data_IF_570839338966
#
_entry.id   IF_570839338966
#
_cell.length_a   1.000
_cell.length_b   1.000
_cell.length_c   1.000
_cell.angle_alpha   90.00
_cell.angle_beta   90.00
_cell.angle_gamma   90.00
#
_symmetry.space_group_name_H-M   'P 1'
#
loop_
_entity.id
_entity.type
_entity.pdbx_description
1 polymer ?
#
# COMPACT_ATOMS: atom_id res chain seq x y z
N UNK A 1 96.39 -74.29 -19.76
CA UNK A 1 95.90 -75.09 -20.66
C UNK A 1 94.49 -75.44 -20.06
N UNK A 2 93.86 -75.89 -20.53
CA UNK A 2 92.06 -75.17 -20.82
C UNK A 2 91.32 -76.26 -20.44
N UNK A 3 89.62 -76.20 -20.57
CA UNK A 3 88.48 -76.63 -20.44
C UNK A 3 87.25 -75.56 -21.67
N UNK A 4 86.92 -76.07 -22.50
CA UNK A 4 86.10 -75.01 -23.17
C UNK A 4 84.32 -76.00 -22.85
N UNK A 5 83.51 -75.61 -23.34
CA UNK A 5 82.04 -75.35 -23.08
C UNK A 5 81.07 -76.70 -23.21
N UNK A 6 80.03 -77.09 -22.85
CA UNK A 6 79.19 -77.95 -23.50
C UNK A 6 77.96 -77.58 -23.05
N UNK A 7 77.40 -76.82 -24.43
CA UNK A 7 76.02 -76.79 -24.55
C UNK A 7 75.37 -77.81 -25.29
N UNK A 8 73.66 -77.87 -24.29
CA UNK A 8 72.71 -78.77 -24.72
C UNK A 8 71.64 -79.10 -23.47
N UNK A 9 70.67 -78.81 -23.95
CA UNK A 9 69.14 -79.13 -24.98
C UNK A 9 68.07 -78.59 -24.03
N UNK A 10 67.64 -77.91 -24.72
CA UNK A 10 66.49 -77.42 -24.60
C UNK A 10 65.08 -77.87 -23.84
N UNK A 11 64.44 -77.72 -23.24
CA UNK A 11 63.22 -78.02 -23.05
C UNK A 11 62.79 -77.41 -22.41
N UNK A 12 61.75 -76.15 -22.98
CA UNK A 12 60.56 -75.16 -22.90
C UNK A 12 59.64 -75.85 -22.62
N UNK A 13 59.05 -76.44 -21.01
CA UNK A 13 57.60 -76.51 -20.67
C UNK A 13 56.94 -75.63 -21.57
N UNK A 14 55.77 -75.56 -21.92
CA UNK A 14 54.55 -75.13 -22.42
C UNK A 14 53.65 -74.43 -21.14
N UNK A 15 53.89 -74.05 -20.85
CA UNK A 15 53.09 -73.53 -19.88
C UNK A 15 51.48 -73.40 -20.14
N UNK A 16 50.56 -74.04 -19.98
CA UNK A 16 49.17 -73.22 -20.17
C UNK A 16 49.02 -72.35 -19.81
N UNK A 17 49.13 -70.81 -20.11
CA UNK A 17 48.02 -69.69 -19.30
C UNK A 17 46.58 -69.85 -19.79
N UNK A 18 46.54 -70.37 -18.58
CA UNK A 18 44.98 -70.07 -18.15
C UNK A 18 44.78 -68.58 -17.62
N UNK A 19 44.86 -67.51 -19.06
CA UNK A 19 44.02 -66.56 -18.23
C UNK A 19 43.09 -66.19 -17.68
N UNK A 20 43.07 -66.56 -16.08
CA UNK A 20 41.83 -66.20 -15.28
C UNK A 20 41.78 -64.57 -15.78
N UNK A 21 40.93 -64.43 -16.06
CA UNK A 21 40.39 -62.86 -16.31
C UNK A 21 40.27 -62.47 -14.68
N UNK A 22 41.57 -61.40 -14.98
CA UNK A 22 41.87 -60.88 -14.03
C UNK A 22 40.51 -59.48 -14.16
N UNK A 23 39.68 -60.21 -13.10
CA UNK A 23 38.92 -59.17 -12.07
C UNK A 23 39.49 -57.75 -11.80
N UNK A 24 39.38 -56.51 -12.35
CA UNK A 24 40.36 -55.81 -11.59
C UNK A 24 40.20 -56.21 -10.29
N UNK A 25 41.31 -55.43 -9.37
CA UNK A 25 40.92 -55.66 -8.20
C UNK A 25 40.28 -54.77 -7.58
N UNK A 26 39.23 -55.13 -6.63
CA UNK A 26 38.30 -53.97 -6.29
C UNK A 26 39.33 -53.29 -5.79
N UNK A 27 39.84 -52.08 -6.39
CA UNK A 27 40.19 -50.64 -5.42
C UNK A 27 39.16 -50.95 -4.34
N UNK A 28 39.46 -50.97 -2.95
CA UNK A 28 38.97 -50.19 -1.79
C UNK A 28 38.17 -49.12 -2.85
N UNK A 29 36.75 -49.41 -2.56
CA UNK A 29 35.93 -48.10 -2.57
C UNK A 29 36.73 -47.07 -1.12
N UNK A 30 37.38 -46.50 -0.88
CA UNK A 30 38.08 -45.13 0.05
C UNK A 30 36.29 -45.30 -0.34
N UNK A 31 35.56 -44.93 0.81
CA UNK A 31 34.53 -44.12 0.49
C UNK A 31 34.56 -42.70 0.18
N UNK A 32 34.09 -42.61 -0.99
CA UNK A 32 34.38 -41.17 -1.57
C UNK A 32 33.89 -40.81 0.19
N UNK A 33 34.61 -39.75 0.75
CA UNK A 33 34.73 -38.96 1.92
C UNK A 33 33.00 -37.93 1.56
N UNK A 34 31.99 -38.70 1.79
CA UNK A 34 30.59 -38.10 1.26
C UNK A 34 30.82 -37.24 2.29
N UNK A 35 30.62 -36.13 1.32
CA UNK A 35 30.80 -34.69 2.34
C UNK A 35 29.16 -34.38 3.11
N UNK A 36 28.96 -36.01 3.50
CA UNK A 36 27.44 -36.31 4.85
C UNK A 36 27.92 -35.26 5.65
N UNK A 37 26.56 -34.29 5.86
CA UNK A 37 27.52 -33.31 7.48
C UNK A 37 27.13 -34.38 8.34
N UNK A 38 27.61 -33.64 9.34
CA UNK A 38 28.11 -34.41 10.38
C UNK A 38 26.67 -34.12 11.52
N UNK A 39 26.20 -35.01 12.65
CA UNK A 39 24.72 -35.06 13.61
C UNK A 39 24.92 -33.48 13.90
N UNK A 40 26.53 -33.09 14.34
CA UNK A 40 26.67 -31.48 14.89
C UNK A 40 26.49 -30.24 13.57
N UNK A 41 26.78 -30.93 12.54
CA UNK A 41 26.10 -29.74 11.35
C UNK A 41 25.08 -29.60 11.20
N UNK A 42 24.15 -30.80 10.96
CA UNK A 42 22.68 -30.80 10.92
C UNK A 42 21.86 -29.90 12.36
N UNK A 43 22.80 -30.26 13.64
CA UNK A 43 22.23 -29.25 14.25
C UNK A 43 22.55 -27.92 14.65
N UNK A 44 23.54 -27.64 14.25
CA UNK A 44 24.05 -25.93 13.37
C UNK A 44 22.87 -25.17 12.56
N UNK A 45 22.45 -26.20 11.52
CA UNK A 45 21.82 -25.92 10.60
C UNK A 45 20.41 -25.25 10.96
N UNK A 46 19.98 -26.40 11.88
CA UNK A 46 18.71 -26.55 12.72
C UNK A 46 18.64 -25.54 13.13
N UNK A 47 19.53 -24.89 14.17
CA UNK A 47 19.40 -24.12 14.96
C UNK A 47 19.32 -22.70 14.16
N UNK A 48 20.28 -22.72 12.83
CA UNK A 48 20.27 -21.34 12.10
C UNK A 48 19.03 -21.26 11.50
N UNK A 49 18.33 -22.21 11.16
CA UNK A 49 17.41 -22.15 9.89
C UNK A 49 16.03 -21.86 11.17
N UNK A 50 16.02 -22.04 12.33
CA UNK A 50 14.76 -21.73 13.60
C UNK A 50 14.94 -19.92 13.38
N UNK A 51 16.63 -19.60 13.71
CA UNK A 51 16.67 -18.32 14.07
C UNK A 51 16.33 -17.51 12.90
N UNK A 52 16.80 -18.05 11.84
CA UNK A 52 16.24 -17.48 10.30
C UNK A 52 14.84 -17.21 10.46
N UNK A 53 14.07 -18.36 10.47
CA UNK A 53 12.19 -18.07 10.61
C UNK A 53 12.30 -17.23 11.83
N UNK A 54 12.58 -17.34 12.63
CA UNK A 54 11.62 -16.38 13.76
C UNK A 54 12.56 -14.88 13.74
N UNK A 55 13.26 -14.66 12.82
CA UNK A 55 14.26 -12.83 12.41
C UNK A 55 12.71 -13.08 10.67
N UNK A 56 12.81 -13.72 10.25
CA UNK A 56 11.71 -13.56 8.91
C UNK A 56 10.46 -13.00 9.47
N UNK A 57 9.68 -14.20 10.65
CA UNK A 57 8.40 -13.46 10.66
C UNK A 57 8.40 -12.57 11.27
N UNK A 58 9.67 -12.17 12.44
CA UNK A 58 9.88 -10.81 13.11
C UNK A 58 9.73 -9.82 12.35
N UNK A 59 10.35 -10.06 11.40
CA UNK A 59 10.53 -8.42 10.19
C UNK A 59 9.13 -8.44 9.60
N UNK A 60 8.74 -9.56 8.93
CA UNK A 60 7.47 -9.32 8.06
C UNK A 60 6.42 -8.85 9.35
N UNK A 61 6.62 -9.04 10.65
CA UNK A 61 5.27 -8.77 11.37
C UNK A 61 5.99 -7.07 11.27
N UNK A 62 6.62 -6.51 11.40
CA UNK A 62 7.19 -5.10 11.95
C UNK A 62 7.18 -4.49 10.78
N UNK A 63 7.62 -5.36 9.32
CA UNK A 63 6.76 -4.68 7.73
C UNK A 63 5.78 -3.91 7.89
N UNK A 64 4.91 -4.89 8.15
CA UNK A 64 2.82 -5.16 8.15
C UNK A 64 2.60 -3.78 9.11
N UNK A 65 2.98 -4.21 10.55
CA UNK A 65 3.04 -2.93 11.13
C UNK A 65 3.30 -1.14 10.36
N UNK A 66 4.53 -1.59 9.75
CA UNK A 66 4.78 0.20 9.41
C UNK A 66 4.01 0.12 7.81
N UNK A 67 3.92 -0.63 7.13
CA UNK A 67 2.61 -0.16 6.16
C UNK A 67 1.25 0.01 6.33
N UNK A 68 0.96 -0.74 7.42
CA UNK A 68 -0.34 -0.23 7.81
C UNK A 68 -0.03 1.32 8.60
N UNK A 69 0.65 1.49 9.57
CA UNK A 69 1.20 2.83 9.69
C UNK A 69 0.84 3.78 8.86
N UNK A 70 1.84 3.67 8.23
CA UNK A 70 2.34 4.68 6.69
C UNK A 70 0.19 4.88 5.98
N UNK A 71 -0.29 3.64 5.84
CA UNK A 71 -1.59 3.86 4.63
C UNK A 71 -2.43 4.45 5.75
N UNK A 72 -2.51 4.69 7.10
CA UNK A 72 -3.41 5.24 8.36
C UNK A 72 -3.37 6.70 8.04
N UNK A 73 -1.63 7.10 8.02
CA UNK A 73 -1.50 8.40 8.06
C UNK A 73 -1.54 9.15 6.39
N UNK A 74 -1.33 8.15 5.62
CA UNK A 74 -1.30 8.72 4.61
C UNK A 74 -3.09 9.30 4.37
N UNK A 75 -3.85 8.08 4.95
CA UNK A 75 -5.36 8.65 4.78
C UNK A 75 -5.94 9.84 5.63
N UNK A 76 -5.21 9.75 6.97
CA UNK A 76 -5.26 11.23 7.61
C UNK A 76 -5.14 12.03 7.09
N UNK A 77 -3.95 12.27 5.99
CA UNK A 77 -3.63 13.63 5.40
C UNK A 77 -4.48 13.91 4.45
N UNK A 78 -4.95 12.94 3.47
CA UNK A 78 -5.88 13.30 2.23
C UNK A 78 -7.22 13.70 2.68
N UNK A 79 -7.36 13.07 3.88
CA UNK A 79 -9.16 13.73 4.66
C UNK A 79 -8.83 14.75 5.15
N UNK A 80 -7.83 15.59 5.39
CA UNK A 80 -7.02 16.48 5.85
C UNK A 80 -7.50 17.49 4.87
N UNK A 81 -6.62 17.36 3.51
CA UNK A 81 -6.57 18.18 2.70
C UNK A 81 -8.03 18.50 2.01
N UNK A 82 -8.79 16.88 1.92
CA UNK A 82 -10.04 17.05 1.32
C UNK A 82 -11.31 17.91 2.01
N UNK A 83 -10.90 17.76 3.71
CA UNK A 83 -11.27 18.97 4.63
C UNK A 83 -11.54 20.01 4.28
N UNK A 84 -10.08 20.53 3.44
CA UNK A 84 -9.81 22.08 3.59
C UNK A 84 -10.56 22.43 2.40
N UNK A 85 -10.54 21.98 0.84
CA UNK A 85 -10.94 21.97 -0.32
C UNK A 85 -12.31 22.21 0.08
N UNK A 86 -13.31 21.50 0.76
CA UNK A 86 -14.73 21.38 0.96
C UNK A 86 -14.99 23.05 1.57
N UNK A 87 -14.00 23.30 2.96
CA UNK A 87 -14.60 24.40 3.46
C UNK A 87 -14.10 25.51 2.62
N UNK A 88 -12.56 25.75 0.95
CA UNK A 88 -12.72 26.59 0.23
C UNK A 88 -14.09 26.41 -0.60
N UNK A 89 -14.64 25.46 -1.14
CA UNK A 89 -15.74 25.20 -2.01
C UNK A 89 -16.77 25.62 -1.33
N UNK A 90 -17.80 25.86 -0.03
CA UNK A 90 -18.52 26.50 0.87
C UNK A 90 -18.44 27.83 1.16
N UNK A 91 -17.09 28.52 1.61
CA UNK A 91 -16.91 29.43 1.45
C UNK A 91 -17.26 30.58 -0.05
N UNK A 92 -16.49 29.76 -1.12
CA UNK A 92 -16.56 30.39 -2.07
C UNK A 92 -18.26 30.12 -2.79
N UNK A 93 -18.67 29.39 -2.78
CA UNK A 93 -20.11 29.40 -2.96
C UNK A 93 -21.13 30.28 -1.96
N UNK A 94 -20.76 30.56 -0.64
CA UNK A 94 -21.74 31.67 0.28
C UNK A 94 -20.62 32.87 -0.02
N UNK A 95 -19.88 33.35 -0.34
CA UNK A 95 -19.48 34.51 -0.33
C UNK A 95 -19.13 35.46 -1.20
N UNK A 96 -20.09 35.14 -2.58
CA UNK A 96 -19.70 35.46 -3.89
C UNK A 96 -21.13 36.13 -4.63
N UNK A 97 -22.49 36.06 -2.63
CA UNK A 97 -23.35 37.16 -3.35
C UNK A 97 -22.95 38.62 -2.65
N UNK A 98 -22.86 39.36 -3.97
CA UNK A 98 -23.06 41.09 -3.27
C UNK A 98 -23.73 41.28 -2.19
N UNK A 99 -23.69 41.35 -0.75
CA UNK A 99 -24.62 41.93 0.06
C UNK A 99 -24.64 43.56 -0.17
N UNK A 100 -25.26 43.82 -1.59
CA UNK A 100 -25.87 45.50 -1.60
C UNK A 100 -26.60 44.55 -1.05
N UNK A 101 -27.66 45.30 -0.21
CA UNK A 101 -28.71 45.85 -0.13
C UNK A 101 -28.86 47.12 -1.34
N UNK A 102 -29.18 46.91 -3.09
CA UNK A 102 -29.86 47.59 -3.26
C UNK A 102 -30.93 48.47 -3.12
N UNK A 103 -30.16 49.29 -1.98
CA UNK A 103 -31.43 50.31 -1.41
C UNK A 103 -32.46 50.67 -2.71
N UNK A 104 -33.35 50.19 -2.32
CA UNK A 104 -34.31 50.30 -4.16
C UNK A 104 -34.32 51.54 -4.19
N UNK A 105 -34.19 51.92 -6.12
CA UNK A 105 -34.08 53.00 -6.26
C UNK A 105 -35.63 53.54 -6.43
N UNK A 106 -36.20 53.81 -5.59
CA UNK A 106 -37.58 54.25 -5.44
C UNK A 106 -37.78 55.38 -5.89
N UNK A 107 -36.53 56.75 -6.15
CA UNK A 107 -35.64 57.67 -6.31
C UNK A 107 -36.41 58.35 -7.98
N UNK A 108 -36.69 57.54 -8.98
CA UNK A 108 -36.64 57.72 -10.61
C UNK A 108 -38.06 57.39 -10.90
N UNK A 109 -38.78 56.74 -9.94
CA UNK A 109 -40.39 56.77 -10.73
C UNK A 109 -40.72 58.07 -11.10
N UNK A 110 -40.99 58.37 -12.63
CA UNK A 110 -40.99 59.59 -13.74
C UNK A 110 -42.70 60.03 -13.13
N UNK A 111 -42.94 61.00 -12.42
CA UNK A 111 -44.03 61.25 -12.32
C UNK A 111 -44.64 61.69 -13.71
N UNK A 112 -45.87 60.97 -13.94
CA UNK A 112 -46.16 61.44 -15.53
C UNK A 112 -47.33 62.82 -15.45
N UNK A 113 -47.20 63.78 -15.20
CA UNK A 113 -47.78 65.28 -15.57
C UNK A 113 -48.86 65.02 -16.54
N UNK A 114 -50.03 64.84 -16.16
CA UNK A 114 -51.08 64.82 -17.15
C UNK A 114 -50.52 66.21 -18.32
N UNK A 115 -51.17 66.55 -19.61
CA UNK A 115 -51.36 67.89 -20.05
C UNK A 115 -52.67 68.99 -19.29
N UNK A 116 -53.14 68.28 -18.23
CA UNK A 116 -54.32 69.36 -17.82
C UNK A 116 -53.87 70.05 -16.83
N UNK A 117 -52.28 69.89 -16.05
CA UNK A 117 -51.51 70.64 -15.11
C UNK A 117 -52.34 69.50 -13.88
N UNK A 118 -52.79 68.54 -13.83
CA UNK A 118 -53.12 67.45 -12.24
C UNK A 118 -52.30 66.57 -11.93
N UNK A 119 -51.56 66.45 -11.06
CA UNK A 119 -51.16 65.17 -10.70
C UNK A 119 -51.17 64.18 -10.25
N UNK A 120 -51.56 63.08 -10.56
CA UNK A 120 -52.22 61.71 -9.78
C UNK A 120 -51.66 61.75 -8.64
N UNK A 121 -52.45 61.60 -7.66
CA UNK A 121 -51.95 61.10 -5.93
C UNK A 121 -51.15 59.71 -6.10
N UNK A 122 -49.57 60.22 -5.47
CA UNK A 122 -48.71 59.10 -5.34
C UNK A 122 -49.60 57.97 -4.53
N UNK A 123 -49.62 56.62 -4.66
CA UNK A 123 -50.18 56.04 -4.38
C UNK A 123 -49.47 55.64 -2.64
N UNK A 124 -49.70 56.33 -1.52
CA UNK A 124 -49.66 56.73 -0.22
C UNK A 124 -49.69 54.85 -0.03
N UNK A 125 -48.98 54.29 0.27
CA UNK A 125 -48.38 53.04 0.77
C UNK A 125 -49.57 53.06 2.01
N UNK A 126 -50.82 52.50 1.77
CA UNK A 126 -51.71 52.23 2.86
C UNK A 126 -51.08 51.46 4.08
N UNK A 127 -50.69 51.71 5.48
CA UNK A 127 -50.29 51.00 5.95
C UNK A 127 -51.12 49.87 6.74
N UNK A 128 -50.68 48.89 6.85
CA UNK A 128 -51.24 47.79 7.00
C UNK A 128 -51.79 48.07 8.45
N UNK A 129 -53.54 48.03 7.95
CA UNK A 129 -54.17 48.31 9.16
C UNK A 129 -53.89 46.91 10.47
N UNK A 130 -53.52 47.23 11.52
CA UNK A 130 -53.59 45.94 12.30
C UNK A 130 -54.46 45.22 12.82
N UNK A 131 -55.02 44.13 13.02
CA UNK A 131 -56.72 43.48 13.79
C UNK A 131 -56.12 43.00 14.48
N UNK A 132 -56.66 43.05 15.62
CA UNK A 132 -57.72 42.62 16.41
C UNK A 132 -58.45 43.07 18.11
N UNK A 133 -59.18 43.51 18.16
CA UNK A 133 -59.97 44.02 18.97
C UNK A 133 -61.00 42.73 19.40
N UNK A 134 -60.52 42.02 20.75
CA UNK A 134 -61.76 40.97 21.55
C UNK A 134 -61.57 41.88 22.45
N UNK A 135 -62.64 42.55 22.82
CA UNK A 135 -63.64 42.99 24.01
C UNK A 135 -64.77 42.44 23.53
N UNK A 136 -64.98 41.55 24.84
CA UNK A 136 -66.49 40.67 25.27
C UNK A 136 -66.29 40.42 26.90
N UNK A 137 -66.95 41.48 27.44
CA UNK A 137 -67.27 41.79 28.69
C UNK A 137 -67.88 40.51 29.48
N UNK A 138 -67.84 41.12 30.56
CA UNK A 138 -68.99 40.55 31.76
C UNK A 138 -68.55 39.50 32.54
N UNK A 139 -68.84 38.99 33.91
CA UNK A 139 -68.90 39.80 35.50
C UNK A 139 -68.56 39.35 36.19
N UNK A 140 -68.69 40.36 37.38
CA UNK A 140 -67.60 39.99 38.38
C UNK A 140 -67.39 38.80 39.46
#
# INVERSE_FOLDING_TARGET
MPNIPYGAAGYQQPTPQYQASSFPPQQQRTPTQGNSPSLEDLMKQLATSNLEFQQSVSSSNIQFQQNMTATIQDLKMQIGQLANTVSELQSTGSSNLPSQLTLNPRGNASAVTLRSGKELPQLAQHQVPQPAEAESQSHP
#
